data_IF_087801505642
#
_entry.id   IF_087801505642
#
_cell.length_a   1.000
_cell.length_b   1.000
_cell.length_c   1.000
_cell.angle_alpha   90.00
_cell.angle_beta   90.00
_cell.angle_gamma   90.00
#
_symmetry.space_group_name_H-M   'P 1'
#
loop_
_entity.id
_entity.type
_entity.pdbx_description
1 polymer ?
#
# COMPACT_ATOMS: atom_id res chain seq x y z
N UNK A 1 2.86 -12.84 -18.51
CA UNK A 1 3.96 -13.86 -18.38
C UNK A 1 4.98 -14.28 -17.65
N UNK A 2 4.62 -15.43 -17.52
CA UNK A 2 5.44 -16.54 -16.46
C UNK A 2 6.76 -17.01 -17.06
N UNK A 3 8.00 -16.47 -16.11
CA UNK A 3 8.71 -17.17 -16.21
C UNK A 3 9.17 -18.60 -15.42
N UNK A 4 9.71 -19.72 -16.72
CA UNK A 4 10.33 -20.60 -15.52
C UNK A 4 11.54 -21.05 -15.03
N UNK A 5 12.40 -21.19 -14.57
CA UNK A 5 13.61 -21.20 -14.38
C UNK A 5 13.74 -22.19 -13.40
N UNK A 6 14.94 -23.33 -13.70
CA UNK A 6 15.39 -24.21 -12.42
C UNK A 6 15.51 -24.12 -11.52
N UNK A 7 16.43 -22.32 -10.87
CA UNK A 7 16.51 -21.88 -10.02
C UNK A 7 15.34 -20.46 -9.93
N UNK A 8 14.54 -20.32 -8.82
CA UNK A 8 13.68 -19.53 -9.46
C UNK A 8 13.88 -17.75 -8.61
N UNK A 9 14.75 -18.22 -6.93
CA UNK A 9 15.68 -17.17 -6.66
C UNK A 9 16.44 -16.79 -6.89
N UNK A 10 17.28 -17.51 -8.07
CA UNK A 10 18.95 -16.86 -8.56
C UNK A 10 18.47 -16.02 -9.49
N UNK A 11 17.22 -16.75 -10.20
CA UNK A 11 16.52 -15.90 -11.67
C UNK A 11 15.96 -14.50 -10.87
N UNK A 12 15.19 -14.44 -10.01
CA UNK A 12 14.16 -13.42 -9.39
C UNK A 12 15.39 -12.26 -9.21
N UNK A 13 16.49 -12.88 -8.23
CA UNK A 13 17.89 -12.21 -7.95
C UNK A 13 18.41 -11.01 -9.29
N UNK A 14 18.54 -11.88 -10.08
CA UNK A 14 19.15 -11.40 -11.17
C UNK A 14 18.15 -10.44 -12.24
N UNK A 15 16.83 -10.41 -12.09
CA UNK A 15 15.64 -9.25 -12.54
C UNK A 15 16.20 -8.72 -11.83
N UNK A 16 16.02 -8.72 -10.29
CA UNK A 16 15.94 -7.46 -9.34
C UNK A 16 17.39 -6.52 -9.45
N UNK A 17 17.93 -7.19 -9.99
CA UNK A 17 19.39 -6.12 -9.94
C UNK A 17 19.13 -5.41 -10.76
N UNK A 18 18.67 -5.74 -12.23
CA UNK A 18 18.03 -4.31 -12.90
C UNK A 18 17.65 -3.58 -13.09
N UNK A 19 17.14 -3.00 -11.42
CA UNK A 19 16.30 -1.91 -11.25
C UNK A 19 16.81 -1.18 -9.66
N UNK A 20 16.85 0.33 -10.03
CA UNK A 20 17.08 0.77 -8.85
C UNK A 20 15.75 0.06 -7.33
N UNK A 21 16.63 -0.48 -6.50
CA UNK A 21 15.84 -0.91 -5.19
C UNK A 21 14.97 0.45 -4.58
N UNK A 22 13.14 0.01 -4.12
CA UNK A 22 12.57 1.12 -3.58
C UNK A 22 11.93 0.62 -2.20
N UNK A 23 12.07 0.76 -0.58
CA UNK A 23 11.49 0.27 0.13
C UNK A 23 10.19 1.25 0.62
N UNK A 24 9.54 0.91 0.65
CA UNK A 24 8.04 1.56 0.98
C UNK A 24 6.95 0.56 1.94
N UNK A 25 6.38 1.48 2.90
CA UNK A 25 4.87 0.75 3.76
C UNK A 25 4.22 1.68 3.59
N UNK A 26 2.57 0.57 3.38
CA UNK A 26 1.81 1.12 4.29
C UNK A 26 0.30 0.45 4.62
N UNK A 27 -0.43 0.73 4.57
CA UNK A 27 -1.80 -0.09 5.25
C UNK A 27 -3.25 -0.17 4.78
N UNK A 28 -4.00 -0.77 5.60
CA UNK A 28 -5.47 -1.20 5.42
C UNK A 28 -6.08 -0.51 6.90
N UNK A 29 -6.13 0.27 7.35
CA UNK A 29 -6.68 1.31 8.35
C UNK A 29 -8.05 0.45 8.26
N UNK A 30 -8.64 -0.53 9.85
CA UNK A 30 -9.86 -0.74 9.87
C UNK A 30 -10.63 0.46 11.28
N UNK A 31 -11.40 0.91 11.27
CA UNK A 31 -11.90 1.80 12.34
C UNK A 31 -12.95 0.97 12.71
N UNK A 32 -13.22 1.49 13.99
CA UNK A 32 -14.21 0.68 15.09
C UNK A 32 -15.77 0.07 14.54
N UNK A 33 -15.65 0.85 13.47
CA UNK A 33 -17.58 0.41 12.72
C UNK A 33 -16.81 -0.82 11.74
N UNK A 34 -15.95 -1.53 11.42
CA UNK A 34 -15.10 -2.35 10.52
C UNK A 34 -15.23 -1.80 9.42
N UNK A 35 -15.15 -0.66 9.10
CA UNK A 35 -15.07 0.47 8.03
C UNK A 35 -13.42 -0.11 7.64
N UNK A 36 -13.32 0.06 6.39
CA UNK A 36 -11.69 0.07 5.64
C UNK A 36 -11.12 1.11 5.10
N UNK A 37 -10.18 2.33 5.19
CA UNK A 37 -9.85 2.90 4.84
C UNK A 37 -9.01 3.33 3.26
N UNK A 38 -9.85 3.90 2.28
CA UNK A 38 -9.24 3.70 0.79
C UNK A 38 -9.09 5.55 0.59
N UNK A 39 -8.07 5.46 -0.24
CA UNK A 39 -7.86 6.61 -0.99
C UNK A 39 -8.35 6.71 -2.18
N UNK A 40 -8.30 7.81 -3.16
CA UNK A 40 -8.67 7.73 -4.29
C UNK A 40 -7.46 8.76 -4.81
N UNK A 41 -6.59 8.16 -6.10
CA UNK A 41 -5.81 8.77 -6.65
C UNK A 41 -5.19 8.75 -8.06
N UNK A 42 -5.30 9.37 -8.91
CA UNK A 42 -5.02 9.63 -10.27
C UNK A 42 -6.26 8.61 -11.17
N UNK A 43 -7.27 8.94 -10.48
CA UNK A 43 -8.78 8.47 -11.08
C UNK A 43 -8.63 6.97 -10.66
N UNK A 44 -8.04 6.66 -9.57
CA UNK A 44 -8.11 5.11 -8.95
C UNK A 44 -8.41 4.90 -7.43
N UNK A 45 -9.17 3.90 -6.77
CA UNK A 45 -8.95 3.83 -5.77
C UNK A 45 -7.29 3.08 -5.33
N UNK A 46 -7.35 3.32 -4.05
CA UNK A 46 -5.34 2.55 -3.99
C UNK A 46 -5.81 2.79 -2.15
N UNK A 47 -4.80 2.06 -1.11
CA UNK A 47 -4.59 2.41 -0.78
C UNK A 47 -3.09 3.24 -0.04
N UNK A 48 -2.88 4.03 1.19
CA UNK A 48 -2.11 4.62 1.46
C UNK A 48 -0.76 4.37 2.05
N UNK A 49 0.07 4.82 1.01
CA UNK A 49 1.51 4.09 1.39
C UNK A 49 2.72 4.97 0.81
N UNK A 50 3.83 5.18 1.11
CA UNK A 50 4.95 5.74 1.11
C UNK A 50 6.38 5.17 1.35
N UNK A 51 7.50 5.82 0.45
CA UNK A 51 8.80 5.61 1.18
C UNK A 51 9.48 5.65 2.42
N UNK A 52 10.19 4.39 2.85
CA UNK A 52 10.79 4.48 4.01
C UNK A 52 11.82 5.23 3.79
N UNK A 53 11.80 6.16 5.25
CA UNK A 53 12.79 7.41 5.58
C UNK A 53 13.79 6.88 6.11
N UNK A 54 15.25 7.38 6.20
CA UNK A 54 16.22 6.92 6.54
C UNK A 54 16.08 6.74 8.45
N UNK A 55 16.49 5.59 8.79
CA UNK A 55 16.48 5.28 10.20
C UNK A 55 15.06 5.31 10.61
N UNK A 56 14.04 5.17 9.81
CA UNK A 56 12.88 4.79 10.19
C UNK A 56 12.37 3.29 10.11
N UNK A 57 11.79 2.56 10.70
CA UNK A 57 11.10 1.61 11.65
C UNK A 57 10.01 1.62 10.67
N UNK A 58 9.80 0.25 9.68
CA UNK A 58 8.89 0.03 8.29
C UNK A 58 7.80 0.10 8.84
N UNK A 59 7.19 -0.52 10.28
CA UNK A 59 5.99 -0.52 10.71
C UNK A 59 5.57 1.37 11.31
N UNK A 60 6.93 1.81 12.08
CA UNK A 60 6.30 3.31 11.66
C UNK A 60 6.14 3.97 10.15
N UNK A 61 7.02 3.53 8.90
CA UNK A 61 6.46 4.16 8.20
C UNK A 61 5.33 4.26 7.44
N UNK A 62 4.52 2.95 7.34
CA UNK A 62 3.29 2.50 7.50
C UNK A 62 2.41 3.19 8.27
N UNK A 63 2.36 3.65 9.17
CA UNK A 63 1.51 4.83 10.51
C UNK A 63 1.89 5.92 9.71
N UNK A 64 2.87 6.39 9.91
CA UNK A 64 2.95 8.10 9.36
C UNK A 64 2.59 7.97 7.89
N UNK A 65 2.83 7.32 6.80
CA UNK A 65 2.22 7.57 5.51
C UNK A 65 0.83 7.39 5.70
N UNK A 66 0.26 6.39 6.15
CA UNK A 66 -1.50 6.61 6.27
C UNK A 66 -1.80 8.11 6.47
N UNK A 67 -1.01 8.33 8.29
CA UNK A 67 -1.50 9.58 8.74
C UNK A 67 -1.17 11.10 7.71
N UNK A 68 -0.34 10.64 7.25
CA UNK A 68 0.16 12.27 5.82
C UNK A 68 -0.84 12.41 4.49
N UNK A 69 -1.15 10.74 4.25
CA UNK A 69 -2.17 10.98 3.56
C UNK A 69 -3.31 10.55 3.33
N UNK A 70 -4.06 10.52 4.78
CA UNK A 70 -5.43 10.74 5.15
C UNK A 70 -5.64 11.22 6.69
N UNK A 71 -5.10 12.09 7.11
CA UNK A 71 -5.44 12.80 8.34
C UNK A 71 -5.69 11.64 9.40
N UNK A 72 -5.48 10.60 8.96
CA UNK A 72 -5.97 9.27 10.57
C UNK A 72 -4.81 9.02 11.15
N UNK A 73 -4.76 8.37 12.53
CA UNK A 73 -3.64 8.46 13.09
C UNK A 73 -4.41 6.81 13.31
N UNK A 74 -3.01 5.69 13.24
CA UNK A 74 -3.92 4.13 13.17
C UNK A 74 -2.67 3.93 14.04
N UNK A 75 -2.69 2.28 14.69
CA UNK A 75 -1.63 2.02 15.30
C UNK A 75 -1.77 0.59 14.06
N UNK A 76 -0.31 0.06 14.13
CA UNK A 76 0.11 -1.14 13.78
C UNK A 76 -0.78 -2.13 14.28
N UNK A 77 -1.02 -3.29 13.40
CA UNK A 77 -1.60 -4.59 14.35
C UNK A 77 -0.90 -6.10 14.02
N UNK A 78 -0.56 -6.03 12.84
CA UNK A 78 -0.35 -6.79 11.84
C UNK A 78 0.51 -7.17 10.93
N UNK A 79 1.53 -7.41 10.08
CA UNK A 79 1.81 -7.85 8.99
C UNK A 79 0.54 -8.55 8.13
N UNK A 80 0.45 -7.89 6.96
CA UNK A 80 -0.49 -8.62 5.89
C UNK A 80 0.48 -9.22 4.88
N UNK A 81 1.18 -8.79 4.06
CA UNK A 81 1.85 -9.00 2.79
C UNK A 81 3.09 -8.06 2.06
N UNK A 82 3.76 -8.26 1.13
CA UNK A 82 4.45 -7.90 0.17
C UNK A 82 3.88 -7.82 -1.19
N UNK A 83 4.35 -6.84 -1.65
CA UNK A 83 3.89 -6.69 -2.90
C UNK A 83 5.21 -5.84 -3.92
N UNK A 84 5.45 -6.06 -5.53
CA UNK A 84 6.05 -5.62 -6.01
C UNK A 84 5.85 -5.14 -7.07
N UNK A 85 6.87 -3.96 -7.67
CA UNK A 85 5.95 -2.61 -8.46
C UNK A 85 7.41 -2.32 -8.95
N UNK A 86 7.64 -2.37 -10.05
CA UNK A 86 8.26 -2.39 -11.38
C UNK A 86 7.89 -0.89 -12.14
N UNK A 87 8.21 0.48 -12.00
CA UNK A 87 8.10 1.41 -12.90
C UNK A 87 9.49 2.30 -12.98
N UNK A 88 9.08 3.25 -14.23
CA UNK A 88 10.28 4.51 -14.83
C UNK A 88 9.72 5.19 -13.76
N UNK A 89 10.50 5.98 -13.75
CA UNK A 89 11.09 7.26 -12.68
C UNK A 89 11.51 8.24 -13.32
N UNK A 90 10.81 9.04 -14.03
CA UNK A 90 11.37 10.17 -15.12
C UNK A 90 12.46 11.15 -13.93
N UNK A 91 12.13 11.25 -12.92
CA UNK A 91 12.72 12.64 -12.41
C UNK A 91 14.30 11.95 -12.42
N UNK A 92 14.57 10.47 -12.19
CA UNK A 92 15.86 9.92 -12.14
C UNK A 92 16.23 9.26 -13.42
N UNK A 93 15.50 8.83 -14.39
CA UNK A 93 15.52 8.35 -15.45
C UNK A 93 16.21 6.96 -15.48
N UNK A 94 15.28 6.10 -14.41
CA UNK A 94 15.41 4.97 -13.96
C UNK A 94 14.47 3.92 -13.52
N UNK A 95 14.26 2.66 -14.27
CA UNK A 95 13.88 1.68 -13.85
C UNK A 95 13.97 1.42 -12.08
N UNK A 96 12.58 1.72 -11.60
CA UNK A 96 12.68 0.83 -9.82
C UNK A 96 11.92 -0.01 -9.62
N UNK A 97 12.15 -1.15 -8.76
CA UNK A 97 11.71 -1.82 -8.26
C UNK A 97 11.12 -1.80 -6.69
N UNK A 98 9.62 -0.81 -6.38
CA UNK A 98 9.33 -0.56 -4.95
C UNK A 98 8.95 -2.58 -4.14
N UNK A 99 9.25 -2.59 -3.80
CA UNK A 99 9.29 -3.34 -2.54
C UNK A 99 7.99 -2.78 -1.04
N UNK A 100 6.77 -2.65 -1.12
CA UNK A 100 5.83 -2.38 -0.21
C UNK A 100 5.52 -3.69 0.57
N UNK A 101 5.69 -2.95 2.14
CA UNK A 101 5.50 -3.88 2.66
C UNK A 101 4.21 -3.64 3.61
N UNK A 102 2.67 -3.84 3.56
CA UNK A 102 1.96 -3.99 3.81
C UNK A 102 1.16 -4.36 5.41
N UNK A 103 0.86 -3.47 6.11
CA UNK A 103 0.10 -3.67 7.30
C UNK A 103 -1.13 -3.54 7.55
N UNK A 104 -1.89 -4.36 8.65
CA UNK A 104 -3.26 -3.70 9.06
C UNK A 104 -3.00 -3.03 10.01
N UNK A 105 -4.03 -1.69 10.16
CA UNK A 105 -4.01 -0.67 11.64
C UNK A 105 -5.13 -0.93 11.54
N UNK A 106 -5.41 0.31 12.84
CA UNK A 106 -6.56 -0.28 13.54
C UNK A 106 -6.78 1.56 14.30
N UNK A 107 -7.55 2.21 14.42
CA UNK A 107 -8.45 3.20 14.78
C UNK A 107 -9.37 3.33 15.45
N UNK A 108 -10.00 3.58 16.72
CA UNK A 108 -11.22 3.40 17.29
C UNK A 108 -12.36 4.61 16.50
N UNK A 109 -11.68 5.55 16.16
CA UNK A 109 -12.26 6.86 16.06
C UNK A 109 -13.03 6.60 14.60
N UNK A 110 -14.22 7.14 13.85
CA UNK A 110 -14.54 7.18 12.54
C UNK A 110 -13.89 8.75 12.21
N UNK A 111 -12.63 8.89 12.47
CA UNK A 111 -11.99 10.02 12.33
C UNK A 111 -12.09 11.11 11.09
N UNK A 112 -11.73 12.17 11.15
CA UNK A 112 -12.42 13.35 10.29
C UNK A 112 -11.27 13.34 9.35
N UNK A 113 -11.71 12.71 7.54
CA UNK A 113 -10.76 12.71 6.42
C UNK A 113 -10.14 13.89 6.17
N UNK A 114 -8.85 13.68 5.89
CA UNK A 114 -7.67 15.19 5.17
C UNK A 114 -7.24 14.25 3.86
N UNK A 115 -7.51 14.33 2.87
CA UNK A 115 -6.66 14.32 1.64
C UNK A 115 -5.05 14.72 1.71
N UNK A 116 -4.08 14.13 1.08
CA UNK A 116 -3.12 15.58 1.44
C UNK A 116 -3.22 15.47 -0.63
N UNK A 117 -3.80 16.72 -0.72
CA UNK A 117 -3.90 16.67 -2.53
C UNK A 117 -2.52 17.35 -3.25
N UNK A 118 -1.70 17.48 -2.76
CA UNK A 118 -0.34 17.73 -2.90
C UNK A 118 0.43 16.29 -3.97
N UNK A 119 0.02 15.16 -3.24
CA UNK A 119 0.15 13.85 -3.46
C UNK A 119 -1.03 13.41 -4.74
N UNK A 120 -1.59 14.54 -4.79
CA UNK A 120 -2.55 13.74 -5.77
C UNK A 120 -4.14 13.19 -5.65
N UNK A 121 -3.82 12.86 -4.10
CA UNK A 121 -5.14 12.25 -3.93
C UNK A 121 -5.98 13.11 -3.53
N UNK A 122 -7.25 12.82 -3.97
CA UNK A 122 -8.42 13.99 -4.26
C UNK A 122 -9.63 13.06 -3.74
N UNK A 123 -10.09 12.13 -2.76
CA UNK A 123 -10.77 11.65 -1.93
C UNK A 123 -9.92 10.82 -1.32
N UNK A 124 -10.47 10.94 -0.11
CA UNK A 124 -10.15 8.89 1.67
C UNK A 124 -11.65 9.41 1.74
N UNK A 125 -11.82 8.00 1.70
CA UNK A 125 -13.35 7.22 2.26
C UNK A 125 -13.18 5.92 3.36
N UNK A 126 -13.87 5.96 4.26
CA UNK A 126 -14.58 4.86 4.61
C UNK A 126 -15.36 4.15 4.05
N UNK A 127 -14.65 2.98 3.70
CA UNK A 127 -15.44 1.92 2.89
C UNK A 127 -15.36 0.65 3.50
N UNK A 128 -17.38 0.37 3.76
CA UNK A 128 -17.91 -0.99 3.98
C UNK A 128 -16.73 -1.88 3.87
N UNK A 129 -16.26 -3.44 3.70
CA UNK A 129 -15.71 -4.62 3.00
C UNK A 129 -16.28 -5.02 1.86
N UNK A 130 -17.63 -4.33 1.55
CA UNK A 130 -18.06 -4.36 0.36
C UNK A 130 -17.94 -3.83 -0.40
N UNK A 131 -18.22 -2.29 -0.07
CA UNK A 131 -17.56 -1.33 -1.11
C UNK A 131 -15.89 -1.37 -1.39
N UNK A 132 -15.30 -1.51 -0.67
CA UNK A 132 -13.77 -1.87 -0.50
C UNK A 132 -13.35 -3.08 -1.82
N UNK A 133 -14.62 -4.18 -1.72
CA UNK A 133 -14.37 -5.19 -3.00
C UNK A 133 -14.67 -4.44 -4.37
N UNK A 134 -15.66 -4.00 -4.12
CA UNK A 134 -16.38 -3.46 -5.71
C UNK A 134 -15.15 -2.61 -6.36
N UNK A 135 -14.81 -1.46 -5.44
CA UNK A 135 -13.48 -0.69 -5.68
C UNK A 135 -12.38 -1.12 -6.27
N UNK A 136 -12.09 -2.96 -5.48
CA UNK A 136 -11.08 -3.24 -5.76
C UNK A 136 -10.83 -3.83 -7.25
N UNK A 137 -11.96 -3.97 -7.85
CA UNK A 137 -12.36 -4.64 -8.81
C UNK A 137 -11.89 -3.64 -9.98
N UNK A 138 -11.27 -2.55 -9.67
CA UNK A 138 -11.29 -1.49 -10.86
C UNK A 138 -9.74 -1.23 -10.27
N UNK A 139 -9.16 -1.38 -9.22
CA UNK A 139 -8.04 -1.38 -8.66
C UNK A 139 -6.77 -1.79 -9.67
N UNK A 140 -5.30 -1.07 -8.73
CA UNK A 140 -4.40 -1.93 -9.51
C UNK A 140 -4.26 -3.68 -8.61
N UNK A 141 -3.31 -4.59 -9.42
CA UNK A 141 -3.57 -6.11 -8.83
C UNK A 141 -3.05 -6.25 -7.43
N UNK A 142 -2.28 -5.17 -6.83
CA UNK A 142 -1.31 -5.15 -5.69
C UNK A 142 -2.72 -4.55 -4.77
N UNK A 143 -3.65 -3.91 -5.14
CA UNK A 143 -4.65 -3.74 -3.61
C UNK A 143 -5.19 -5.14 -3.63
N UNK A 144 -5.96 -5.42 -4.97
CA UNK A 144 -6.02 -6.83 -4.53
C UNK A 144 -5.98 -7.21 -3.74
N UNK A 145 -4.71 -7.81 -4.05
CA UNK A 145 -3.66 -8.83 -3.05
C UNK A 145 -3.82 -8.44 -1.40
N UNK A 146 -3.47 -7.15 -1.67
CA UNK A 146 -3.43 -6.84 -0.12
C UNK A 146 -4.81 -6.68 0.68
N UNK A 147 -6.29 -6.35 0.22
CA UNK A 147 -7.65 -6.69 0.91
C UNK A 147 -7.78 -8.37 0.82
N UNK A 148 -7.30 -9.08 0.02
CA UNK A 148 -7.20 -10.66 0.48
C UNK A 148 -6.94 -11.15 1.40
N UNK A 149 -5.70 -10.28 1.41
CA UNK A 149 -4.80 -10.94 3.13
C UNK A 149 -5.46 -9.99 4.02
N UNK A 150 -6.00 -9.10 4.14
CA UNK A 150 -6.47 -8.93 5.07
C UNK A 150 -8.04 -9.37 5.32
N UNK A 151 -8.45 -10.09 4.35
CA UNK A 151 -10.21 -11.19 4.61
C UNK A 151 -9.59 -12.50 5.13
N UNK A 152 -8.95 -12.86 4.75
CA UNK A 152 -7.90 -14.03 4.79
C UNK A 152 -7.21 -14.45 6.29
N UNK A 153 -7.01 -13.13 6.89
CA UNK A 153 -6.52 -13.47 8.50
C UNK A 153 -7.54 -13.32 9.90
N UNK A 154 -9.00 -13.42 8.69
CA UNK A 154 -10.22 -13.13 9.99
C UNK A 154 -10.84 -14.60 10.29
#
# INVERSE_FOLDING_TARGET
MAVVAADPDAAFAAFAAEFTPVEAAGGVVVNGCGEWLMIHRNGRWDLPKGHLECGERIEECAAREVCEETGVAAEVVRPLCETLHAYYFPKTARWELKRTRWYELFTPACAALNPQTEEGIDAVAWCSPEEAAAHAAACYPTVRTVLACLRGGM
#
